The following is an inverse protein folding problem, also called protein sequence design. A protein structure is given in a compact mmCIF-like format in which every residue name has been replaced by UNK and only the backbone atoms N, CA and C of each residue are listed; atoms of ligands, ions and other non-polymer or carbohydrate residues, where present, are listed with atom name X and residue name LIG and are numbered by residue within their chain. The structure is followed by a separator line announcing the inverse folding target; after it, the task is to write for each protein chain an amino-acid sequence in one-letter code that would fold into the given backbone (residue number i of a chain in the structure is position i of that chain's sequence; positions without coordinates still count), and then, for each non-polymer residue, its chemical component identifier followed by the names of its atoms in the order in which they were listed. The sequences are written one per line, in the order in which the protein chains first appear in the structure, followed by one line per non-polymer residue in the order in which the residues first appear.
data_IF_485103209618
#
_entry.id   IF_485103209618
#
_cell.length_a   1.000
_cell.length_b   1.000
_cell.length_c   1.000
_cell.angle_alpha   90.00
_cell.angle_beta   90.00
_cell.angle_gamma   90.00
#
_symmetry.space_group_name_H-M   'P 1'
#
loop_
_entity.id
_entity.type
_entity.pdbx_description
1 polymer ?
#
# COMPACT_ATOMS: atom_id res chain seq x y z
N UNK A 1 -7.63 54.49 -49.14
CA UNK A 1 -8.97 54.60 -48.54
C UNK A 1 -9.30 53.78 -47.71
N UNK A 2 -10.41 54.06 -46.29
CA UNK A 2 -10.69 53.64 -45.40
C UNK A 2 -10.95 52.23 -45.24
N UNK A 3 -11.06 51.63 -43.62
CA UNK A 3 -10.81 51.78 -42.77
C UNK A 3 -12.47 50.96 -42.35
N UNK A 4 -12.06 50.44 -41.10
CA UNK A 4 -13.50 49.76 -40.51
C UNK A 4 -13.65 48.35 -40.62
N UNK A 5 -14.06 46.86 -40.08
CA UNK A 5 -13.71 46.42 -38.86
C UNK A 5 -14.53 45.05 -38.72
N UNK A 6 -14.01 44.30 -38.05
CA UNK A 6 -14.02 44.05 -36.19
C UNK A 6 -14.61 42.36 -36.49
N UNK A 7 -14.10 42.07 -35.19
CA UNK A 7 -14.43 40.32 -34.44
C UNK A 7 -13.94 39.61 -35.01
N UNK A 8 -12.91 38.81 -33.87
CA UNK A 8 -13.03 38.78 -32.76
C UNK A 8 -12.66 37.12 -32.76
N UNK A 9 -11.61 36.69 -32.10
CA UNK A 9 -11.57 35.22 -31.44
C UNK A 9 -10.24 34.88 -31.57
N UNK A 10 -9.69 35.90 -29.79
CA UNK A 10 -8.60 34.81 -29.74
C UNK A 10 -8.39 33.79 -29.22
N UNK A 11 -7.95 32.54 -29.76
CA UNK A 11 -7.75 31.29 -29.25
C UNK A 11 -6.61 31.09 -27.74
N UNK A 12 -7.19 31.20 -26.68
CA UNK A 12 -6.98 31.03 -25.56
C UNK A 12 -6.46 29.37 -25.05
N UNK A 13 -5.00 29.01 -25.14
CA UNK A 13 -4.91 27.68 -24.69
C UNK A 13 -4.96 27.39 -23.30
N UNK A 14 -5.39 25.81 -23.00
CA UNK A 14 -5.53 25.46 -21.85
C UNK A 14 -4.14 25.61 -21.05
N UNK A 15 -5.14 26.79 -19.60
CA UNK A 15 -4.03 26.29 -18.75
C UNK A 15 -4.01 25.42 -17.55
N UNK A 16 -3.08 24.55 -17.61
CA UNK A 16 -3.46 23.41 -16.22
C UNK A 16 -3.12 23.77 -15.14
N UNK A 17 -4.15 22.78 -14.10
CA UNK A 17 -4.93 23.16 -13.47
C UNK A 17 -3.89 23.18 -12.09
N UNK A 18 -4.07 24.38 -11.12
CA UNK A 18 -3.28 24.89 -10.26
C UNK A 18 -3.00 24.11 -8.64
N UNK A 19 -2.04 23.68 -8.92
CA UNK A 19 -1.63 22.88 -7.25
C UNK A 19 -1.76 23.08 -6.49
N UNK A 20 -2.43 23.08 -5.16
CA UNK A 20 -2.39 23.68 -4.18
C UNK A 20 -1.39 24.08 -3.17
N UNK A 21 -1.01 25.08 -2.59
CA UNK A 21 -0.42 25.32 -2.33
C UNK A 21 -0.13 24.89 -0.52
N UNK A 22 0.68 24.57 -0.07
CA UNK A 22 0.51 23.93 1.68
C UNK A 22 0.50 25.32 2.16
N UNK A 23 0.18 25.56 3.05
CA UNK A 23 -0.25 26.83 4.19
C UNK A 23 1.05 26.40 5.37
N UNK A 24 2.13 27.46 4.91
CA UNK A 24 3.29 27.41 5.71
C UNK A 24 2.65 28.43 7.32
N UNK A 25 2.75 28.01 8.06
CA UNK A 25 1.89 28.09 9.96
C UNK A 25 3.80 28.55 10.10
N UNK A 26 3.87 30.04 10.16
CA UNK A 26 5.21 30.30 10.99
C UNK A 26 5.53 30.24 12.21
N UNK A 27 6.23 30.02 12.92
CA UNK A 27 7.35 30.39 14.01
C UNK A 27 8.52 29.96 14.31
N UNK A 28 9.22 31.27 13.75
CA UNK A 28 10.66 31.41 13.75
C UNK A 28 11.37 32.13 15.05
N UNK A 29 11.84 30.57 15.65
CA UNK A 29 13.10 30.74 17.18
C UNK A 29 14.36 30.94 15.99
N UNK A 30 15.10 32.11 16.79
CA UNK A 30 16.24 31.93 16.36
C UNK A 30 17.51 30.69 16.15
N UNK A 31 18.31 30.85 14.92
CA UNK A 31 19.40 29.92 15.08
C UNK A 31 18.95 28.51 13.89
N UNK A 32 18.37 28.23 13.98
CA UNK A 32 18.57 26.56 13.59
C UNK A 32 18.63 26.72 12.17
N UNK A 33 19.48 26.45 11.43
CA UNK A 33 20.04 26.06 10.40
C UNK A 33 19.73 25.00 9.70
N UNK A 34 18.96 23.54 10.44
CA UNK A 34 18.73 22.82 10.09
C UNK A 34 17.02 22.87 10.04
N UNK A 35 16.56 22.52 8.85
CA UNK A 35 14.93 22.01 8.31
C UNK A 35 14.43 21.15 9.05
N UNK A 36 13.22 21.92 9.48
CA UNK A 36 12.13 20.82 9.94
C UNK A 36 11.77 19.74 8.92
N UNK A 37 11.50 18.56 9.74
CA UNK A 37 11.48 17.27 8.67
C UNK A 37 10.00 17.74 7.90
N UNK A 38 9.90 17.37 7.08
CA UNK A 38 8.86 17.09 5.85
C UNK A 38 7.87 15.98 5.78
N UNK A 39 6.66 16.28 6.38
CA UNK A 39 5.85 15.08 6.91
C UNK A 39 4.20 15.65 6.04
N UNK A 40 4.28 14.91 5.13
CA UNK A 40 2.60 14.81 4.36
C UNK A 40 1.73 14.57 5.29
N UNK A 41 0.75 15.18 5.41
CA UNK A 41 -0.33 14.80 6.09
C UNK A 41 -1.71 14.50 5.27
N UNK A 42 -2.00 13.33 4.88
CA UNK A 42 -3.02 12.57 4.52
C UNK A 42 -3.39 11.20 3.39
N UNK A 43 -3.79 11.27 2.72
CA UNK A 43 -4.17 10.12 1.42
C UNK A 43 -2.73 10.20 0.45
N UNK A 44 -2.47 8.78 0.39
CA UNK A 44 -1.10 8.59 -0.58
C UNK A 44 -1.85 9.41 -1.85
N UNK A 45 -0.88 9.78 -2.65
CA UNK A 45 -1.22 10.46 -4.10
C UNK A 45 -1.34 9.41 -4.86
N UNK A 46 -2.13 9.14 -5.81
CA UNK A 46 -1.87 8.08 -7.23
C UNK A 46 -0.49 7.85 -7.48
N UNK A 47 -0.05 9.26 -7.65
CA UNK A 47 1.12 9.60 -8.86
C UNK A 47 2.57 8.86 -7.98
N UNK A 48 2.16 8.28 -6.46
CA UNK A 48 3.39 7.43 -6.12
C UNK A 48 3.07 5.95 -6.73
N UNK A 49 1.57 5.04 -6.42
CA UNK A 49 1.57 4.27 -7.18
C UNK A 49 2.12 4.16 -8.91
N UNK A 50 1.73 5.35 -9.40
CA UNK A 50 1.82 5.22 -10.60
C UNK A 50 3.65 5.12 -10.93
N UNK A 51 4.33 6.06 -10.33
CA UNK A 51 6.03 6.21 -9.85
C UNK A 51 6.80 5.05 -9.65
N UNK A 52 5.70 4.37 -8.75
CA UNK A 52 6.47 2.68 -8.54
C UNK A 52 5.89 1.60 -9.17
N UNK A 53 4.87 2.42 -10.26
CA UNK A 53 4.69 0.79 -11.45
C UNK A 53 5.75 1.02 -13.04
N UNK A 54 5.84 2.87 -12.80
CA UNK A 54 7.18 3.06 -13.75
C UNK A 54 8.50 2.41 -13.37
N UNK A 55 8.82 2.79 -12.08
CA UNK A 55 10.18 1.84 -11.41
C UNK A 55 10.08 0.14 -11.91
N UNK A 56 8.88 -0.55 -11.86
CA UNK A 56 9.12 -1.70 -12.32
C UNK A 56 9.23 -1.82 -13.51
N UNK A 57 8.37 -1.18 -14.48
CA UNK A 57 9.11 -1.12 -15.51
C UNK A 57 7.24 -1.87 -16.27
N UNK A 58 7.26 -1.33 -18.02
CA UNK A 58 5.88 -1.15 -18.31
C UNK A 58 5.52 -2.36 -19.00
N UNK A 59 6.80 -3.36 -19.63
CA UNK A 59 7.30 -4.79 -19.90
C UNK A 59 6.12 -6.09 -18.96
N UNK A 60 7.22 -5.42 -17.12
CA UNK A 60 6.96 -6.52 -16.33
C UNK A 60 5.75 -6.27 -15.88
N UNK A 61 5.10 -4.35 -16.14
CA UNK A 61 3.85 -4.68 -15.62
C UNK A 61 2.71 -5.03 -16.59
N UNK A 62 2.98 -5.05 -17.67
CA UNK A 62 1.86 -5.70 -18.95
C UNK A 62 1.70 -7.83 -18.61
N UNK A 63 3.15 -7.94 -18.53
CA UNK A 63 3.30 -9.37 -18.57
C UNK A 63 2.82 -9.82 -16.98
N UNK A 64 3.41 -9.04 -16.00
CA UNK A 64 2.17 -9.32 -14.57
C UNK A 64 0.91 -9.08 -14.91
N UNK A 65 -0.02 -8.23 -15.28
CA UNK A 65 -1.42 -8.24 -16.09
C UNK A 65 -1.55 -9.62 -16.39
N UNK A 66 -1.05 -10.24 -17.59
CA UNK A 66 -1.41 -10.86 -18.54
C UNK A 66 -1.17 -12.58 -17.50
N UNK A 67 -0.24 -12.83 -16.92
CA UNK A 67 -0.02 -14.08 -16.52
C UNK A 67 -1.12 -14.20 -14.98
N UNK A 68 -1.47 -13.22 -14.22
CA UNK A 68 -2.64 -12.77 -13.30
C UNK A 68 -3.32 -13.05 -14.01
N UNK A 69 -3.94 -12.46 -14.93
CA UNK A 69 -5.27 -12.98 -15.53
C UNK A 69 -5.64 -14.39 -16.15
N UNK A 70 -3.89 -14.61 -17.12
CA UNK A 70 -4.44 -16.36 -17.12
C UNK A 70 -4.35 -17.29 -16.28
N UNK A 71 -3.73 -16.75 -15.01
CA UNK A 71 -3.68 -17.24 -13.61
C UNK A 71 -5.24 -18.10 -13.34
N UNK A 72 -6.02 -16.65 -13.00
CA UNK A 72 -7.33 -16.56 -12.40
C UNK A 72 -8.55 -17.11 -13.58
N UNK A 73 -8.28 -17.26 -14.81
CA UNK A 73 -8.97 -17.78 -15.66
C UNK A 73 -8.50 -19.73 -15.36
N UNK A 74 -7.29 -20.50 -15.50
CA UNK A 74 -7.32 -21.68 -14.73
C UNK A 74 -7.97 -21.88 -13.66
N UNK A 75 -7.91 -20.98 -12.60
CA UNK A 75 -7.92 -21.27 -11.09
C UNK A 75 -9.41 -21.67 -10.93
N UNK A 76 -9.92 -20.50 -11.56
CA UNK A 76 -11.48 -20.33 -11.68
C UNK A 76 -11.68 -21.53 -12.86
N UNK A 77 -11.31 -21.80 -13.50
CA UNK A 77 -12.27 -22.80 -14.95
C UNK A 77 -12.12 -24.16 -14.36
N UNK A 78 -10.95 -24.26 -13.72
CA UNK A 78 -11.19 -25.74 -12.91
C UNK A 78 -12.16 -25.69 -11.68
N UNK A 79 -12.32 -25.21 -11.16
CA UNK A 79 -13.43 -25.05 -9.75
C UNK A 79 -14.35 -25.30 -10.89
N UNK A 80 -14.95 -24.14 -11.67
CA UNK A 80 -16.18 -24.61 -12.54
C UNK A 80 -16.42 -25.80 -13.50
N UNK A 81 -15.46 -26.22 -13.88
CA UNK A 81 -15.06 -27.28 -14.44
C UNK A 81 -15.31 -28.40 -13.46
N UNK A 82 -15.39 -28.39 -12.42
CA UNK A 82 -15.62 -29.39 -10.93
C UNK A 82 -17.28 -29.20 -11.04
N UNK A 83 -17.87 -28.26 -11.20
CA UNK A 83 -19.25 -27.91 -10.98
C UNK A 83 -20.07 -28.49 -11.86
N UNK A 84 -19.76 -28.48 -12.99
CA UNK A 84 -19.85 -29.30 -13.95
C UNK A 84 -19.78 -30.78 -14.36
N UNK A 85 -18.61 -31.16 -13.36
CA UNK A 85 -18.36 -32.80 -13.40
C UNK A 85 -19.50 -32.88 -12.06
N UNK A 86 -19.67 -32.38 -11.34
CA UNK A 86 -20.36 -32.50 -9.86
C UNK A 86 -22.18 -32.61 -10.52
N UNK A 87 -22.47 -31.95 -11.40
CA UNK A 87 -23.70 -31.72 -12.41
C UNK A 87 -23.66 -32.72 -12.80
N UNK A 88 -23.34 -33.83 -13.74
CA UNK A 88 -22.91 -34.89 -14.25
C UNK A 88 -23.56 -34.40 -15.86
N UNK A 89 -23.11 -33.13 -16.45
CA UNK A 89 -23.98 -31.84 -16.98
C UNK A 89 -23.56 -32.62 -18.50
N UNK A 90 -22.92 -33.28 -18.95
CA UNK A 90 -22.45 -34.30 -20.22
C UNK A 90 -22.55 -36.08 -19.74
N UNK A 91 -23.66 -36.10 -19.71
CA UNK A 91 -23.94 -37.67 -19.49
C UNK A 91 -23.18 -38.85 -20.59
N UNK A 92 -23.28 -38.50 -21.36
CA UNK A 92 -22.37 -39.59 -22.84
C UNK A 92 -21.50 -39.41 -23.13
N UNK A 93 -20.37 -38.34 -21.68
CA UNK A 93 -19.06 -38.70 -21.62
C UNK A 93 -18.46 -39.03 -20.52
N UNK A 94 -19.51 -39.30 -19.30
CA UNK A 94 -19.99 -39.79 -17.61
C UNK A 94 -20.17 -40.99 -17.65
N UNK A 95 -21.12 -41.60 -18.54
CA UNK A 95 -21.61 -43.25 -18.40
C UNK A 95 -20.19 -43.90 -19.08
N UNK A 96 -18.99 -43.49 -19.61
CA UNK A 96 -18.14 -44.36 -20.01
C UNK A 96 -16.84 -44.10 -19.47
N UNK A 97 -16.31 -42.92 -18.93
CA UNK A 97 -14.87 -42.77 -18.55
C UNK A 97 -14.79 -41.15 -18.00
N UNK A 98 -15.02 -41.68 -16.68
CA UNK A 98 -14.18 -40.53 -15.18
C UNK A 98 -12.72 -39.63 -15.70
N UNK A 99 -12.15 -40.74 -16.23
CA UNK A 99 -10.90 -40.44 -16.25
C UNK A 99 -10.35 -39.24 -17.00
N UNK A 100 -11.47 -39.11 -18.14
CA UNK A 100 -11.30 -37.78 -18.80
C UNK A 100 -11.43 -36.63 -18.00
N UNK A 101 -12.84 -36.02 -17.33
CA UNK A 101 -12.97 -35.68 -16.43
C UNK A 101 -11.47 -35.21 -15.19
N UNK A 102 -11.36 -36.32 -14.67
CA UNK A 102 -9.87 -36.00 -13.83
C UNK A 102 -8.46 -35.92 -14.40
N UNK A 103 -8.22 -35.97 -15.68
CA UNK A 103 -7.47 -35.71 -16.96
C UNK A 103 -7.73 -34.00 -17.23
N UNK A 104 -8.58 -33.09 -17.32
CA UNK A 104 -8.69 -32.10 -17.77
C UNK A 104 -9.27 -31.27 -16.37
N UNK A 105 -9.51 -31.58 -15.20
CA UNK A 105 -9.12 -31.20 -13.78
C UNK A 105 -8.02 -30.99 -13.39
N UNK A 106 -7.26 -31.82 -13.41
CA UNK A 106 -6.01 -32.17 -12.94
C UNK A 106 -4.82 -31.35 -13.89
N UNK A 107 -4.74 -31.26 -15.23
CA UNK A 107 -4.28 -30.62 -16.10
C UNK A 107 -4.63 -28.88 -15.72
N UNK A 108 -5.87 -28.70 -15.64
CA UNK A 108 -5.53 -27.36 -15.61
C UNK A 108 -5.37 -26.59 -14.01
N UNK A 109 -5.57 -27.91 -13.01
CA UNK A 109 -5.04 -27.20 -11.82
C UNK A 109 -3.87 -27.28 -11.92
N UNK A 110 -3.23 -28.02 -12.54
CA UNK A 110 -1.26 -27.89 -12.61
C UNK A 110 -1.06 -26.50 -13.16
N UNK A 111 -1.55 -26.34 -14.33
CA UNK A 111 -1.14 -25.60 -15.08
C UNK A 111 -1.87 -24.19 -14.21
N UNK A 112 -2.67 -23.97 -13.83
CA UNK A 112 -2.78 -22.89 -12.32
C UNK A 112 -1.86 -22.62 -11.37
N UNK A 113 -1.16 -23.70 -10.65
CA UNK A 113 -0.11 -24.12 -9.98
C UNK A 113 0.78 -23.53 -10.69
N UNK A 114 1.38 -24.24 -11.44
CA UNK A 114 2.61 -23.81 -12.13
C UNK A 114 2.74 -21.98 -12.61
N UNK A 115 1.65 -21.53 -12.85
CA UNK A 115 1.30 -19.63 -13.51
C UNK A 115 1.27 -19.56 -12.36
N UNK A 116 0.79 -19.96 -10.63
CA UNK A 116 0.91 -18.87 -9.76
C UNK A 116 2.19 -19.17 -9.15
N UNK A 117 2.90 -20.10 -9.55
CA UNK A 117 4.42 -19.73 -9.35
C UNK A 117 5.39 -19.14 -10.09
N UNK A 118 4.59 -18.83 -11.26
CA UNK A 118 5.68 -18.24 -12.35
C UNK A 118 5.41 -16.68 -12.04
N UNK A 119 4.13 -16.51 -11.83
CA UNK A 119 3.37 -15.16 -11.26
C UNK A 119 4.39 -14.30 -9.93
N UNK A 120 4.55 -15.44 -9.11
CA UNK A 120 5.34 -15.28 -7.97
C UNK A 120 7.10 -14.69 -7.58
N UNK A 121 7.61 -15.43 -9.13
CA UNK A 121 8.92 -15.25 -9.16
C UNK A 121 9.04 -14.07 -10.05
N UNK A 122 8.04 -13.77 -10.98
CA UNK A 122 8.18 -12.29 -11.86
C UNK A 122 7.96 -11.45 -11.16
N UNK A 123 7.19 -11.22 -10.19
CA UNK A 123 6.79 -10.30 -9.47
C UNK A 123 7.82 -9.92 -8.45
N UNK A 124 8.86 -10.70 -7.58
CA UNK A 124 9.88 -10.68 -6.97
C UNK A 124 10.87 -10.20 -7.73
N UNK A 125 10.84 -10.39 -9.30
CA UNK A 125 11.81 -10.13 -9.73
C UNK A 125 11.76 -8.75 -9.87
N UNK A 126 10.20 -8.66 -10.22
CA UNK A 126 10.16 -6.83 -10.95
C UNK A 126 10.49 -5.91 -9.56
N UNK A 127 10.06 -6.28 -8.36
CA UNK A 127 10.07 -5.72 -7.34
C UNK A 127 11.58 -5.50 -6.85
N UNK A 128 12.15 -6.33 -6.43
CA UNK A 128 13.79 -6.20 -6.78
C UNK A 128 13.96 -5.14 -7.57
N UNK A 129 14.05 -5.49 -8.85
CA UNK A 129 14.70 -4.11 -9.68
C UNK A 129 13.75 -2.93 -9.66
N UNK A 130 12.40 -2.75 -9.11
CA UNK A 130 12.16 -1.48 -8.74
C UNK A 130 12.70 -1.08 -7.55
N UNK A 131 13.04 -1.87 -6.41
CA UNK A 131 13.92 -1.45 -5.03
C UNK A 131 15.02 -0.72 -5.41
N UNK A 132 15.90 -1.41 -6.47
CA UNK A 132 17.38 -1.15 -7.03
C UNK A 132 17.40 -0.01 -7.95
N UNK A 133 16.44 1.02 -8.67
CA UNK A 133 16.15 1.56 -9.50
C UNK A 133 16.17 2.81 -8.19
N UNK A 134 15.02 2.62 -7.51
CA UNK A 134 14.78 3.95 -6.88
C UNK A 134 15.81 4.12 -5.61
N UNK A 135 16.28 2.70 -5.31
CA UNK A 135 18.04 3.18 -4.42
C UNK A 135 19.15 3.78 -5.14
N UNK A 136 18.76 3.41 -6.56
CA UNK A 136 20.08 4.36 -7.39
C UNK A 136 19.98 5.66 -7.79
N UNK A 137 18.35 5.71 -7.71
CA UNK A 137 18.30 6.96 -8.00
C UNK A 137 18.08 8.11 -6.90
N UNK A 138 17.77 7.39 -5.93
CA UNK A 138 17.83 8.46 -4.68
C UNK A 138 19.50 8.75 -4.12
N UNK A 139 20.41 7.58 -4.40
CA UNK A 139 21.72 7.76 -4.28
C UNK A 139 22.42 8.84 -5.84
N UNK A 140 21.83 8.60 -6.90
CA UNK A 140 22.22 9.59 -7.58
C UNK A 140 22.00 10.85 -7.38
N UNK A 141 20.53 11.34 -6.41
CA UNK A 141 20.28 12.72 -6.47
C UNK A 141 21.01 13.49 -5.61
N UNK A 142 21.43 12.68 -4.38
CA UNK A 142 22.19 13.23 -2.92
C UNK A 142 23.58 13.33 -3.78
N UNK A 143 24.62 12.93 -4.43
CA UNK A 143 25.36 12.86 -4.90
C UNK A 143 25.68 14.27 -6.02
N UNK A 144 24.45 14.47 -6.30
CA UNK A 144 24.12 15.69 -7.30
C UNK A 144 23.86 17.23 -6.41
N UNK A 145 23.43 16.55 -5.25
CA UNK A 145 23.29 18.02 -4.29
C UNK A 145 24.00 19.13 -3.89
N UNK A 146 23.59 20.23 -3.81
CA UNK A 146 24.47 21.50 -3.70
C UNK A 146 25.38 21.07 -2.23
N UNK A 147 25.88 21.49 -1.70
CA UNK A 147 26.60 21.70 -0.56
C UNK A 147 25.83 22.36 0.51
N UNK A 148 25.27 23.05 0.23
CA UNK A 148 23.92 23.69 1.41
C UNK A 148 22.98 23.16 1.45
N UNK A 149 22.52 21.62 0.85
CA UNK A 149 21.73 21.01 1.50
C UNK A 149 22.28 20.05 2.48
N UNK A 150 23.78 19.85 2.03
CA UNK A 150 24.19 18.64 3.07
C UNK A 150 24.68 20.11 4.45
N UNK A 151 25.04 21.24 4.32
CA UNK A 151 24.73 22.36 5.65
C UNK A 151 23.55 22.44 6.63
N UNK A 152 22.66 21.93 6.20
CA UNK A 152 21.00 22.24 6.43
C UNK A 152 20.59 20.95 6.78
N UNK A 153 20.92 19.61 6.20
CA UNK A 153 20.46 18.60 6.46
C UNK A 153 21.23 18.02 7.15
N UNK A 154 20.87 17.23 8.68
CA UNK A 154 21.76 16.77 9.54
C UNK A 154 22.33 15.59 8.98
N UNK A 155 22.86 14.79 8.96
CA UNK A 155 23.73 13.48 8.32
C UNK A 155 22.91 12.43 8.91
N UNK A 156 22.57 12.66 9.88
CA UNK A 156 21.75 11.56 11.00
C UNK A 156 20.06 11.22 9.51
N UNK A 157 19.78 12.23 9.39
CA UNK A 157 18.18 12.02 8.68
C UNK A 157 19.03 11.46 7.41
N UNK A 158 19.73 11.87 6.53
CA UNK A 158 19.84 11.15 5.04
C UNK A 158 20.22 9.67 6.08
N UNK A 159 20.85 9.23 6.72
CA UNK A 159 21.17 7.80 6.90
C UNK A 159 19.79 7.28 7.23
N UNK A 160 18.67 7.50 8.16
CA UNK A 160 17.71 7.49 8.83
C UNK A 160 16.78 6.81 6.97
N UNK A 161 16.90 7.64 6.04
CA UNK A 161 16.19 7.65 4.49
C UNK A 161 16.78 6.42 3.84
N UNK A 162 17.98 6.46 3.71
CA UNK A 162 18.62 5.49 3.13
C UNK A 162 19.03 4.22 3.87
N UNK A 163 18.25 3.86 5.43
CA UNK A 163 18.43 3.13 6.00
C UNK A 163 17.07 2.37 6.44
N UNK A 164 15.76 3.20 7.00
CA UNK A 164 14.67 3.36 7.36
C UNK A 164 13.46 3.03 6.21
N UNK A 165 13.78 4.41 5.53
CA UNK A 165 12.91 4.58 4.44
C UNK A 165 12.97 4.49 2.90
N UNK A 166 14.16 3.07 2.65
CA UNK A 166 14.46 2.67 1.60
C UNK A 166 13.88 0.94 2.27
N UNK A 167 14.24 0.34 3.08
CA UNK A 167 13.80 -1.03 3.53
C UNK A 167 12.41 -0.84 3.57
N UNK A 168 11.46 0.05 3.81
CA UNK A 168 10.07 0.49 4.19
C UNK A 168 9.18 0.01 1.87
N UNK A 169 10.01 1.08 1.66
CA UNK A 169 9.47 0.62 0.45
C UNK A 169 9.93 -0.59 -0.41
N UNK A 170 11.47 -1.38 -0.14
CA UNK A 170 11.21 -2.47 -0.68
C UNK A 170 10.65 -3.62 -0.35
N UNK A 171 10.18 -3.35 1.37
CA UNK A 171 8.92 -4.81 1.40
C UNK A 171 8.36 -4.25 1.89
N UNK A 172 7.32 -3.29 2.32
CA UNK A 172 6.19 -3.12 2.87
C UNK A 172 5.47 -2.29 1.82
N UNK A 173 6.06 -1.64 0.85
CA UNK A 173 5.01 -0.90 -0.54
C UNK A 173 5.03 -2.25 -1.74
N UNK A 174 6.14 -2.97 -1.98
CA UNK A 174 6.40 -4.42 -2.68
C UNK A 174 5.60 -5.52 -2.17
N UNK A 175 5.21 -5.14 -0.69
CA UNK A 175 4.36 -6.74 -0.15
C UNK A 175 2.84 -6.09 -0.43
N UNK A 176 2.77 -4.55 0.04
CA UNK A 176 1.09 -3.95 -0.73
C UNK A 176 0.95 -4.37 -1.93
N UNK A 177 1.93 -4.14 -2.75
CA UNK A 177 1.63 -3.88 -4.27
C UNK A 177 0.91 -5.33 -4.97
N UNK A 178 1.68 -6.23 -4.39
CA UNK A 178 1.77 -7.48 -4.62
C UNK A 178 -0.09 -8.42 -4.16
N UNK A 179 -0.16 -7.86 -2.84
CA UNK A 179 -1.79 -8.22 -2.15
C UNK A 179 -2.81 -7.14 -3.17
N UNK A 180 -2.18 -6.02 -3.66
CA UNK A 180 -3.29 -4.99 -4.29
C UNK A 180 -3.45 -6.17 -5.81
N UNK A 181 -2.97 -6.84 -6.13
CA UNK A 181 -2.82 -7.18 -7.52
C UNK A 181 -3.62 -8.64 -7.31
N UNK A 182 -3.02 -9.32 -5.94
CA UNK A 182 -3.94 -10.73 -5.85
C UNK A 182 -5.03 -10.52 -5.75
N UNK A 183 -5.28 -9.46 -4.81
CA UNK A 183 -6.39 -9.02 -4.27
C UNK A 183 -7.98 -8.63 -5.15
N UNK A 184 -7.30 -7.94 -6.59
CA UNK A 184 -7.63 -7.26 -7.49
C UNK A 184 -8.18 -8.39 -8.10
N UNK A 185 -7.65 -9.27 -8.81
CA UNK A 185 -7.81 -10.23 -10.35
C UNK A 185 -8.33 -10.79 -9.56
N UNK A 186 -8.39 -11.54 -7.61
CA UNK A 186 -9.14 -12.43 -6.88
C UNK A 186 -10.53 -12.25 -7.14
N UNK A 187 -10.75 -10.72 -6.73
CA UNK A 187 -12.15 -10.34 -6.76
C UNK A 187 -12.68 -10.09 -8.29
N UNK A 188 -12.38 -10.22 -9.03
CA UNK A 188 -12.30 -10.10 -10.67
C UNK A 188 -13.17 -11.13 -11.20
N UNK A 189 -12.52 -12.24 -10.46
CA UNK A 189 -12.38 -13.31 -10.86
C UNK A 189 -13.77 -14.21 -10.10
N UNK A 190 -13.64 -13.60 -8.98
CA UNK A 190 -15.20 -13.84 -8.38
C UNK A 190 -16.30 -13.76 -8.73
N UNK A 191 -16.17 -12.15 -9.14
CA UNK A 191 -17.44 -11.59 -9.37
C UNK A 191 -18.11 -12.43 -10.30
N UNK A 192 -16.54 -12.26 -11.55
CA UNK A 192 -17.06 -13.56 -13.19
C UNK A 192 -17.42 -14.37 -13.05
N UNK A 193 -16.89 -15.32 -11.66
CA UNK A 193 -17.93 -16.58 -11.65
C UNK A 193 -19.43 -16.64 -11.23
N UNK A 194 -19.46 -15.46 -10.18
CA UNK A 194 -20.61 -15.32 -9.74
C UNK A 194 -21.60 -15.02 -11.29
N UNK A 195 -21.22 -13.92 -11.48
CA UNK A 195 -22.18 -13.54 -12.62
C UNK A 195 -22.26 -14.42 -13.85
N UNK A 196 -21.54 -15.68 -14.15
CA UNK A 196 -21.98 -16.99 -14.67
C UNK A 196 -22.90 -17.88 -14.19
N UNK A 197 -22.48 -18.26 -12.87
CA UNK A 197 -23.59 -19.21 -11.73
C UNK A 197 -25.07 -18.54 -12.42
N UNK A 198 -25.04 -17.19 -12.37
CA UNK A 198 -26.34 -16.70 -12.01
C UNK A 198 -26.37 -15.19 -12.63
N UNK A 199 -27.94 -15.24 -13.52
CA UNK A 199 -27.79 -13.58 -14.05
C UNK A 199 -28.39 -12.53 -12.92
N UNK A 200 -29.41 -12.92 -11.82
CA UNK A 200 -29.56 -12.18 -10.92
C UNK A 200 -28.88 -12.12 -10.07
N UNK A 201 -27.81 -12.93 -9.53
CA UNK A 201 -26.85 -12.46 -8.39
C UNK A 201 -26.11 -11.22 -8.49
N UNK A 202 -25.94 -10.96 -9.63
CA UNK A 202 -24.97 -9.21 -9.77
C UNK A 202 -26.35 -8.44 -9.18
N UNK A 203 -27.43 -8.58 -9.53
CA UNK A 203 -28.66 -7.48 -8.42
C UNK A 203 -28.43 -7.64 -7.09
N UNK A 204 -27.87 -8.41 -6.95
CA UNK A 204 -28.01 -8.83 -4.86
C UNK A 204 -26.54 -8.21 -4.51
N UNK A 205 -25.74 -8.22 -5.42
CA UNK A 205 -24.45 -7.57 -5.11
C UNK A 205 -24.53 -6.28 -5.13
N UNK A 206 -25.10 -5.32 -5.41
CA UNK A 206 -25.34 -3.81 -5.78
C UNK A 206 -25.64 -3.36 -4.50
N UNK A 207 -26.86 -4.00 -3.13
CA UNK A 207 -26.80 -3.54 -1.78
C UNK A 207 -25.75 -3.66 -1.09
N UNK A 208 -25.06 -4.87 -1.71
CA UNK A 208 -23.77 -5.53 -0.69
C UNK A 208 -22.99 -4.32 -1.06
N UNK A 209 -22.47 -4.20 -2.27
CA UNK A 209 -21.31 -2.81 -2.63
C UNK A 209 -22.03 -1.54 -1.95
N UNK A 210 -23.01 -1.35 -1.33
CA UNK A 210 -23.14 0.01 -1.17
C UNK A 210 -23.28 -0.38 0.30
N UNK A 211 -23.32 -1.09 1.17
CA UNK A 211 -22.95 -1.47 2.86
C UNK A 211 -21.56 -1.39 2.79
N UNK A 212 -21.03 -1.81 1.52
CA UNK A 212 -19.50 -2.18 2.24
C UNK A 212 -18.86 -0.73 2.00
N UNK A 213 -19.30 0.28 1.02
CA UNK A 213 -18.94 1.57 0.68
C UNK A 213 -18.81 2.08 2.01
N UNK A 214 -20.17 2.19 2.31
CA UNK A 214 -20.09 2.72 3.96
C UNK A 214 -19.30 2.50 5.03
N UNK A 215 -19.49 1.04 5.35
CA UNK A 215 -18.16 0.87 6.53
C UNK A 215 -16.95 0.92 5.81
N UNK A 216 -16.11 0.60 4.49
CA UNK A 216 -14.92 1.02 4.34
C UNK A 216 -14.34 2.12 4.23
N UNK A 217 -15.63 3.68 4.31
CA UNK A 217 -15.86 4.64 4.49
C UNK A 217 -15.32 5.16 5.62
N UNK A 218 -16.08 4.54 6.57
CA UNK A 218 -15.94 4.85 8.06
C UNK A 218 -15.05 3.98 8.61
N UNK A 219 -14.31 2.47 8.54
CA UNK A 219 -13.61 1.76 8.65
C UNK A 219 -11.83 2.68 8.50
N UNK A 220 -11.79 3.23 7.38
CA UNK A 220 -10.61 4.21 6.96
C UNK A 220 -10.56 5.21 7.76
N UNK A 221 -11.43 6.03 7.92
CA UNK A 221 -11.68 7.44 8.74
C UNK A 221 -11.06 6.76 10.59
N UNK A 222 -11.48 5.39 10.77
CA UNK A 222 -11.48 4.97 12.30
C UNK A 222 -9.96 4.62 12.27
N UNK A 223 -9.94 3.57 11.42
CA UNK A 223 -8.27 3.26 11.57
C UNK A 223 -7.32 4.20 11.10
N UNK A 224 -7.32 5.06 10.53
CA UNK A 224 -6.39 6.14 10.98
C UNK A 224 -5.92 6.60 12.07
N UNK A 225 -7.20 7.52 12.66
CA UNK A 225 -7.08 7.96 13.72
C UNK A 225 -6.62 6.97 14.58
N UNK A 226 -7.00 5.56 14.57
CA UNK A 226 -6.14 4.35 15.96
C UNK A 226 -4.74 4.62 15.76
N UNK A 227 -4.39 4.45 14.41
CA UNK A 227 -2.95 4.43 14.28
C UNK A 227 -2.42 5.49 14.17
N UNK A 228 -3.15 7.19 14.65
CA UNK A 228 -2.28 8.01 14.78
C UNK A 228 -2.08 8.43 16.39
N UNK A 229 -3.31 7.52 16.76
CA UNK A 229 -3.31 7.74 18.31
C UNK A 229 -1.81 6.52 19.16
N UNK A 230 -2.16 5.01 18.49
CA UNK A 230 -0.86 4.41 18.83
C UNK A 230 0.47 4.66 18.46
N UNK A 231 0.74 5.80 17.24
CA UNK A 231 1.75 6.36 17.04
C UNK A 231 2.24 7.63 17.77
N UNK A 232 1.35 8.57 18.55
CA UNK A 232 1.78 9.63 19.65
C UNK A 232 1.83 9.01 20.99
N UNK A 233 0.89 7.64 21.44
CA UNK A 233 1.30 7.08 22.52
C UNK A 233 2.29 6.22 22.88
N UNK A 234 3.09 6.23 21.56
CA UNK A 234 4.38 5.53 21.82
C UNK A 234 5.76 6.10 21.65
N UNK A 235 5.78 7.52 21.37
CA UNK A 235 7.03 8.53 21.60
C UNK A 235 7.00 8.82 22.83
N UNK A 236 6.36 9.00 23.77
CA UNK A 236 6.31 9.38 25.29
C UNK A 236 7.35 7.99 26.10
N UNK A 237 7.01 6.72 25.33
CA UNK A 237 7.61 5.65 25.90
C UNK A 237 9.31 5.83 25.78
N UNK A 238 9.63 6.16 24.43
CA UNK A 238 10.74 6.10 24.74
C UNK A 238 11.81 7.34 25.23
N UNK A 239 11.07 8.54 24.80
CA UNK A 239 11.46 9.65 25.58
C UNK A 239 11.75 9.40 26.88
N UNK A 240 10.78 8.85 27.97
CA UNK A 240 11.03 8.49 29.39
C UNK A 240 11.92 7.51 29.42
N UNK A 241 12.14 6.43 28.82
CA UNK A 241 13.47 5.76 28.58
C UNK A 241 14.58 5.80 28.48
N UNK A 242 14.68 6.86 27.40
CA UNK A 242 16.09 7.80 27.51
C UNK A 242 16.73 8.69 28.94
N UNK A 243 15.57 9.68 28.87
CA UNK A 243 15.11 10.29 30.07
C UNK A 243 15.79 9.51 31.95
N UNK A 244 15.25 8.10 31.95
CA UNK A 244 15.76 6.90 32.73
C UNK A 244 17.22 6.36 32.73
N UNK A 245 18.03 6.12 31.28
CA UNK A 245 19.17 5.96 30.73
C UNK A 245 19.82 7.16 31.41
N UNK A 246 19.53 8.22 31.18
CA UNK A 246 20.68 9.18 31.04
C UNK A 246 20.93 9.73 32.30
N UNK A 247 19.30 9.74 33.09
CA UNK A 247 19.23 9.81 34.61
C UNK A 247 19.69 8.82 35.70
N UNK A 248 19.87 7.81 34.96
CA UNK A 248 20.54 6.42 36.38
C UNK A 248 20.77 7.05 37.86
N UNK A 249 21.81 7.79 37.91
CA UNK A 249 22.52 7.65 39.13
C UNK A 249 21.73 8.83 39.81
N UNK A 250 20.96 9.79 39.13
CA UNK A 250 19.93 10.82 39.79
C UNK A 250 19.25 10.01 40.59
N UNK A 251 18.39 9.05 39.64
CA UNK A 251 16.91 8.42 40.44
C UNK A 251 17.48 7.43 41.40
N UNK A 252 18.58 7.23 41.30
CA UNK A 252 19.07 5.95 42.45
C UNK A 252 19.78 6.99 43.53
N UNK A 253 20.33 8.07 43.44
CA UNK A 253 20.70 9.30 44.86
C UNK A 253 19.52 9.46 45.21
N UNK A 254 18.36 9.57 44.47
CA UNK A 254 17.45 10.53 45.14
C UNK A 254 16.30 9.65 45.19
N UNK A 255 16.60 8.16 45.62
CA UNK A 255 15.45 6.70 46.00
C UNK A 255 14.18 7.14 45.03
N UNK A 256 14.10 7.60 43.74
CA UNK A 256 12.34 7.69 43.21
C UNK A 256 12.56 6.57 42.67
N UNK A 257 13.11 6.07 42.39
CA UNK A 257 12.66 4.54 41.17
C UNK A 257 11.23 4.20 41.37
N UNK A 258 10.59 3.71 41.97
CA UNK A 258 9.30 3.83 42.26
C UNK A 258 8.42 4.46 41.35
N UNK A 259 8.80 6.17 41.37
CA UNK A 259 7.34 7.12 40.79
C UNK A 259 8.16 6.93 39.46
N UNK A 260 9.23 6.42 38.84
CA UNK A 260 9.34 6.58 37.48
C UNK A 260 9.07 4.74 37.20
N UNK A 261 8.62 4.08 37.57
CA UNK A 261 8.59 2.84 37.36
C UNK A 261 6.66 2.69 37.24
N UNK A 262 5.87 3.34 38.40
CA UNK A 262 4.35 3.85 37.84
C UNK A 262 4.26 4.86 36.96
N UNK A 263 5.09 5.54 36.44
CA UNK A 263 5.08 6.91 35.94
C UNK A 263 5.26 5.92 34.07
N UNK A 264 6.06 4.81 34.49
CA UNK A 264 6.41 4.22 32.72
C UNK A 264 5.24 2.72 32.35
N UNK A 265 4.50 2.08 33.56
CA UNK A 265 3.86 1.71 33.60
C UNK A 265 2.66 1.84 33.44
N UNK A 266 2.12 3.62 33.48
CA UNK A 266 0.85 3.88 32.56
C UNK A 266 0.71 4.61 31.62
N UNK A 267 1.98 4.96 31.07
CA UNK A 267 2.37 5.47 29.36
C UNK A 267 2.09 3.67 28.90
N UNK A 268 3.01 3.10 29.00
CA UNK A 268 2.65 1.49 28.57
C UNK A 268 1.63 1.25 28.72
N UNK A 269 0.67 1.24 29.52
CA UNK A 269 -0.94 0.82 29.63
C UNK A 269 -1.51 2.01 28.71
N UNK A 270 -1.68 3.43 28.54
CA UNK A 270 -1.91 3.90 27.47
C UNK A 270 -1.83 3.53 25.76
N UNK A 271 -0.38 3.23 25.88
CA UNK A 271 -0.06 2.78 24.51
C UNK A 271 -0.88 1.38 24.22
N UNK A 272 -0.54 0.50 25.27
CA UNK A 272 -1.71 -1.33 24.88
C UNK A 272 -3.23 -1.34 24.78
N UNK A 273 -3.30 -0.03 25.54
CA UNK A 273 -5.21 0.23 25.41
C UNK A 273 -5.44 1.02 23.58
N UNK A 274 -4.32 1.72 23.53
CA UNK A 274 -4.55 2.25 21.94
C UNK A 274 -4.32 1.29 21.36
N UNK A 275 -3.24 0.18 21.13
CA UNK A 275 -2.68 -0.90 20.16
C UNK A 275 -4.14 -2.55 20.12
N UNK A 276 -5.09 -2.21 21.44
CA UNK A 276 -5.39 -2.83 21.21
C UNK A 276 -6.97 -2.36 20.83
N UNK A 277 -7.43 -1.46 21.26
CA UNK A 277 -8.26 -0.80 20.29
C UNK A 277 -8.25 -0.70 18.73
N UNK A 278 -6.80 -0.89 18.53
CA UNK A 278 -6.30 -0.86 17.18
C UNK A 278 -6.38 -2.03 16.52
N UNK A 279 -6.05 -2.95 17.19
CA UNK A 279 -6.25 -4.47 16.95
C UNK A 279 -7.65 -5.04 16.97
N UNK A 280 -8.60 -4.73 17.69
CA UNK A 280 -10.11 -4.90 17.68
C UNK A 280 -10.94 -4.29 16.40
N UNK A 281 -10.22 -3.16 16.13
CA UNK A 281 -11.26 -2.25 14.98
C UNK A 281 -10.43 -3.36 13.93
N UNK A 282 -9.56 -4.09 13.78
CA UNK A 282 -9.25 -4.72 12.37
C UNK A 282 -9.44 -6.56 12.54
N UNK A 283 -10.20 -6.69 13.49
CA UNK A 283 -11.15 -8.11 13.45
C UNK A 283 -12.49 -7.85 12.88
#
# INVERSE_FOLDING_TARGET
AAAAGGGGGGGGAPKPAGRAKPEAGGAKAGGSIIAAEDRERGVVAMSLWVRYAEALGWLSMSSLIGIYSLSQVFTYGSSWWLTQWAADTFPSVSHGEPWFYMAVYSGASLMAAALILVRAVVLTLASVRAARKIQAEAISAVFQAPIAFFDTTPLGRIVNRFSGDVQKVDVQISGQFMQLFLNFFSLLGTITMLALSSKYVLLSLLPLAIIYFFCAKYYRASSRELQRLESISRSPIYTAFTEALNGAPTIAAMRVAPRFEEASVRRFDANTRAACHHARALQ
#
